data_IF_426420332199
#
_entry.id   IF_426420332199
#
_cell.length_a   1.000
_cell.length_b   1.000
_cell.length_c   1.000
_cell.angle_alpha   90.00
_cell.angle_beta   90.00
_cell.angle_gamma   90.00
#
_symmetry.space_group_name_H-M   'P 1'
#
loop_
_entity.id
_entity.type
_entity.pdbx_description
1 polymer ?
#
# COMPACT_ATOMS: atom_id res chain seq x y z
N UNK A 1 -8.62 -0.49 18.35
CA UNK A 1 -8.16 -0.27 17.66
C UNK A 1 -9.04 -0.46 16.50
N UNK A 2 -9.25 0.12 15.59
CA UNK A 2 -9.94 0.31 14.40
C UNK A 2 -9.23 -0.56 13.41
N UNK A 3 -9.77 -1.87 13.36
CA UNK A 3 -9.81 -2.50 12.32
C UNK A 3 -9.91 -1.82 10.53
N UNK A 4 -9.10 -2.02 9.99
CA UNK A 4 -9.06 -1.11 8.57
C UNK A 4 -10.13 -1.98 7.67
N UNK A 5 -11.81 -1.92 8.01
CA UNK A 5 -12.30 -1.73 7.52
C UNK A 5 -12.56 -1.16 6.52
N UNK A 6 -12.22 -0.08 6.02
CA UNK A 6 -12.36 1.23 5.16
C UNK A 6 -12.90 0.45 3.71
N UNK A 7 -13.40 0.61 3.31
CA UNK A 7 -14.43 0.35 1.50
C UNK A 7 -13.57 0.66 0.81
N UNK A 8 -13.15 1.81 0.82
CA UNK A 8 -12.07 2.04 -0.56
C UNK A 8 -11.04 2.99 0.11
N UNK A 9 -10.12 2.91 -0.67
CA UNK A 9 -8.34 3.76 -0.53
C UNK A 9 -9.00 4.74 -2.15
N UNK A 10 -9.11 6.10 -1.00
CA UNK A 10 -8.06 7.26 -2.42
C UNK A 10 -6.96 7.53 -2.35
N UNK A 11 -6.19 7.19 -3.45
CA UNK A 11 -4.29 7.65 -3.10
C UNK A 11 -4.10 9.02 -3.45
N UNK A 12 -3.33 9.65 -3.32
CA UNK A 12 -2.45 10.92 -4.45
C UNK A 12 -1.07 11.00 -4.32
N UNK A 13 -0.71 10.85 -5.28
CA UNK A 13 0.88 10.87 -5.15
C UNK A 13 1.51 11.91 -6.11
N UNK A 14 2.36 12.46 -5.95
CA UNK A 14 2.97 13.85 -5.96
C UNK A 14 4.58 14.18 -5.34
N UNK A 15 5.16 15.20 -5.89
CA UNK A 15 6.35 15.73 -5.84
C UNK A 15 6.51 16.88 -4.80
N UNK A 16 5.19 17.43 -4.20
CA UNK A 16 5.08 18.30 -3.35
C UNK A 16 5.60 17.79 -1.77
N UNK A 17 6.35 18.77 -1.29
CA UNK A 17 6.59 18.64 0.23
C UNK A 17 5.67 17.84 1.03
N UNK A 18 5.23 17.71 2.21
CA UNK A 18 4.38 17.35 2.88
C UNK A 18 3.46 18.39 3.72
N UNK A 19 4.36 19.13 3.66
CA UNK A 19 3.93 20.44 4.49
C UNK A 19 2.87 21.18 3.71
N UNK A 20 3.86 21.32 2.41
CA UNK A 20 2.21 21.95 1.10
C UNK A 20 1.40 21.59 1.02
N UNK A 21 1.42 19.89 0.76
CA UNK A 21 0.59 18.96 0.17
C UNK A 21 -0.50 19.18 1.33
N UNK A 22 0.09 18.98 2.84
CA UNK A 22 -1.16 19.17 4.19
C UNK A 22 -1.75 20.18 3.94
N UNK A 23 -1.33 21.31 3.56
CA UNK A 23 -1.96 22.73 3.78
C UNK A 23 -2.53 22.69 2.62
N UNK A 24 -2.41 22.67 1.12
CA UNK A 24 -2.95 22.51 0.26
C UNK A 24 -3.76 22.49 -0.15
N UNK A 25 -4.00 20.85 -0.01
CA UNK A 25 -4.78 19.96 -0.76
C UNK A 25 -5.67 18.92 -0.23
N UNK A 26 -5.05 18.30 0.94
CA UNK A 26 -5.69 17.84 2.44
C UNK A 26 -7.18 18.15 2.25
N UNK A 27 -7.10 19.60 2.79
CA UNK A 27 -8.39 20.64 3.00
C UNK A 27 -9.65 20.18 1.54
N UNK A 28 -8.98 20.08 0.71
CA UNK A 28 -9.65 20.31 -0.64
C UNK A 28 -10.27 18.85 -0.74
N UNK A 29 -9.60 17.69 -0.60
CA UNK A 29 -10.27 16.47 -0.60
C UNK A 29 -11.08 15.91 0.59
N UNK A 30 -10.59 16.67 1.70
CA UNK A 30 -11.30 16.14 3.02
C UNK A 30 -12.46 16.91 3.10
N UNK A 31 -13.19 17.75 2.05
CA UNK A 31 -14.28 18.52 1.80
C UNK A 31 -15.14 17.59 1.16
N UNK A 32 -14.45 17.06 0.12
CA UNK A 32 -15.82 15.65 -0.67
C UNK A 32 -16.47 15.02 -0.03
N UNK A 33 -17.62 14.85 -0.59
CA UNK A 33 -18.49 13.95 -0.31
C UNK A 33 -17.90 12.45 0.20
N UNK A 34 -18.54 11.90 0.89
CA UNK A 34 -17.73 10.77 1.35
C UNK A 34 -16.09 10.10 1.66
N UNK A 35 -15.62 11.38 2.37
CA UNK A 35 -14.40 11.34 2.59
C UNK A 35 -14.63 11.44 4.02
N UNK A 36 -13.62 9.83 4.62
CA UNK A 36 -14.15 10.11 6.44
C UNK A 36 -12.53 10.83 6.81
N UNK A 37 -11.46 10.57 6.67
CA UNK A 37 -10.17 10.50 6.51
C UNK A 37 -8.72 10.92 5.87
N UNK A 38 -8.05 11.63 6.24
CA UNK A 38 -6.84 11.65 5.63
C UNK A 38 -6.08 11.40 6.79
N UNK A 39 -4.71 10.82 5.68
CA UNK A 39 -3.43 10.47 6.43
C UNK A 39 -2.21 10.98 5.27
N UNK A 40 -1.30 11.36 5.30
CA UNK A 40 0.07 11.78 4.23
C UNK A 40 1.12 11.39 5.06
N UNK A 41 2.26 10.92 3.92
CA UNK A 41 3.14 9.80 4.60
C UNK A 41 4.69 10.36 3.27
N UNK A 42 5.79 10.35 3.76
CA UNK A 42 7.02 11.05 3.38
C UNK A 42 7.62 9.61 2.85
N UNK A 43 8.08 9.87 1.54
CA UNK A 43 9.34 8.61 1.13
C UNK A 43 10.07 8.51 2.27
N UNK A 44 10.64 7.36 2.38
CA UNK A 44 12.08 6.79 3.55
C UNK A 44 13.31 6.71 2.63
N UNK A 45 12.94 6.22 1.01
CA UNK A 45 13.89 5.94 0.16
C UNK A 45 13.47 6.25 -0.98
N UNK A 46 13.89 7.80 -1.15
CA UNK A 46 13.52 8.01 -2.71
C UNK A 46 14.70 7.43 -3.81
N UNK A 47 14.58 7.10 -4.44
CA UNK A 47 15.50 6.79 -5.90
C UNK A 47 15.60 4.95 -5.67
N UNK A 48 14.67 4.68 -4.71
CA UNK A 48 14.73 2.67 -4.70
C UNK A 48 15.05 2.07 -6.23
N UNK A 49 16.08 1.73 -6.23
CA UNK A 49 16.59 0.55 -7.06
C UNK A 49 16.31 -0.72 -7.11
N UNK A 50 16.10 -1.35 -6.37
CA UNK A 50 15.90 -2.81 -5.86
C UNK A 50 14.91 -3.56 -6.63
N UNK A 51 13.61 -2.50 -7.07
CA UNK A 51 12.88 -3.03 -7.97
C UNK A 51 12.62 -1.94 -9.11
N UNK A 52 12.33 -2.91 -10.24
CA UNK A 52 11.36 -2.25 -11.46
C UNK A 52 10.15 -1.30 -11.28
N UNK A 53 9.96 -0.47 -11.87
CA UNK A 53 8.55 0.63 -11.33
C UNK A 53 8.27 1.00 -12.72
N UNK A 54 6.55 1.15 -13.11
CA UNK A 54 6.05 1.69 -13.84
C UNK A 54 5.31 3.35 -13.59
N UNK A 55 5.50 3.82 -12.62
CA UNK A 55 4.90 4.86 -11.79
C UNK A 55 6.47 5.40 -11.36
N UNK A 56 6.30 7.01 -12.19
CA UNK A 56 7.32 7.37 -11.24
C UNK A 56 7.73 7.74 -9.85
N UNK A 57 8.76 8.34 -9.62
CA UNK A 57 9.16 8.12 -8.06
C UNK A 57 8.52 9.92 -7.72
N UNK A 58 7.54 9.08 -6.44
CA UNK A 58 6.97 10.66 -5.32
C UNK A 58 7.18 10.60 -3.95
N UNK A 59 7.53 11.90 -3.55
CA UNK A 59 8.48 12.40 -2.21
C UNK A 59 7.10 12.38 -1.45
N UNK A 60 5.41 12.54 -1.55
CA UNK A 60 4.37 12.01 -0.95
C UNK A 60 2.95 11.97 -1.09
N UNK A 61 3.25 10.42 -0.36
CA UNK A 61 1.70 10.09 -0.38
C UNK A 61 0.46 10.87 0.55
N UNK A 62 -0.88 10.89 -0.27
CA UNK A 62 -1.68 11.00 0.83
C UNK A 62 -2.48 9.66 0.35
N UNK A 63 -3.35 9.23 1.35
CA UNK A 63 -4.00 8.49 1.42
C UNK A 63 -5.10 8.89 2.31
N UNK A 64 -6.83 8.77 1.78
CA UNK A 64 -7.97 8.83 2.01
C UNK A 64 -8.47 8.04 2.03
N UNK A 65 -9.48 7.56 3.14
CA UNK A 65 -10.57 6.65 3.55
C UNK A 65 -11.25 7.10 3.50
N UNK A 66 -12.21 6.35 2.39
CA UNK A 66 -13.64 7.06 1.58
C UNK A 66 -14.62 5.89 1.42
N UNK A 67 -15.79 6.08 1.41
CA UNK A 67 -16.91 5.82 1.32
C UNK A 67 -17.39 5.22 -0.16
N UNK A 68 -18.63 4.58 -0.02
CA UNK A 68 -19.37 3.88 -1.35
C UNK A 68 -19.78 5.46 -2.44
N UNK A 69 -20.26 6.66 -1.39
CA UNK A 69 -21.00 7.77 -2.21
C UNK A 69 -19.70 8.52 -2.76
N UNK A 70 -18.31 8.16 -2.78
CA UNK A 70 -17.16 9.06 -3.11
C UNK A 70 -17.02 8.64 -4.62
N UNK A 71 -16.89 10.11 -4.79
CA UNK A 71 -16.34 10.22 -7.02
C UNK A 71 -15.21 10.87 -6.71
N UNK A 72 -14.25 9.95 -6.79
CA UNK A 72 -12.83 10.35 -7.34
C UNK A 72 -12.58 11.64 -8.13
N UNK A 73 -12.34 13.02 -7.25
CA UNK A 73 -12.18 14.33 -7.57
C UNK A 73 -10.69 14.36 -9.38
N UNK A 74 -11.01 15.38 -9.76
CA UNK A 74 -10.16 16.00 -10.99
C UNK A 74 -8.95 16.01 -10.36
N UNK A 75 -8.00 15.17 -10.23
CA UNK A 75 -6.40 16.05 -9.95
C UNK A 75 -5.65 17.00 -10.81
N UNK A 76 -5.10 17.79 -9.55
CA UNK A 76 -3.95 18.69 -11.06
C UNK A 76 -2.98 18.03 -11.65
N UNK A 77 -2.58 18.42 -12.15
CA UNK A 77 -1.75 17.50 -13.50
C UNK A 77 -0.39 16.83 -12.79
N UNK A 78 -0.01 17.76 -11.64
CA UNK A 78 1.57 17.35 -10.67
C UNK A 78 0.60 15.97 -9.59
N UNK A 79 -0.49 15.60 -9.32
CA UNK A 79 -1.41 14.68 -8.73
C UNK A 79 -1.36 13.54 -10.10
N UNK A 80 -1.09 12.23 -9.17
CA UNK A 80 -1.66 11.28 -9.46
C UNK A 80 -2.89 10.63 -8.74
N UNK A 81 -3.98 10.38 -9.30
CA UNK A 81 -4.83 9.99 -7.92
C UNK A 81 -5.24 8.30 -8.87
N UNK A 82 -5.66 7.64 -7.58
CA UNK A 82 -5.68 6.04 -7.87
C UNK A 82 -6.78 5.96 -6.68
N UNK A 83 -7.67 4.88 -7.33
CA UNK A 83 -8.82 4.83 -6.56
C UNK A 83 -8.72 3.25 -6.21
N UNK A 84 -9.05 2.61 -4.83
CA UNK A 84 -8.94 1.42 -4.83
C UNK A 84 -10.33 0.74 -4.05
N UNK A 85 -10.68 -0.09 -4.17
CA UNK A 85 -11.67 -0.66 -3.59
C UNK A 85 -10.62 -2.22 -2.70
N UNK A 86 -11.46 -2.26 -1.25
CA UNK A 86 -11.36 -3.71 -0.52
C UNK A 86 -11.28 -4.98 -1.66
N UNK A 87 -10.67 -5.66 -1.44
CA UNK A 87 -11.02 -7.73 -2.07
C UNK A 87 -11.55 -7.94 -0.60
N UNK A 88 -12.75 -9.08 -1.35
CA UNK A 88 -13.36 -9.49 -0.74
C UNK A 88 -12.38 -10.96 0.27
N UNK A 89 -11.37 -10.44 0.88
CA UNK A 89 -10.31 -11.58 1.21
C UNK A 89 -9.88 -10.66 2.44
N UNK A 90 -9.64 -11.48 3.33
CA UNK A 90 -8.85 -11.07 4.29
C UNK A 90 -7.86 -10.35 4.73
N UNK A 91 -7.40 -9.65 5.17
CA UNK A 91 -6.16 -8.74 5.34
C UNK A 91 -5.32 -9.91 6.08
N UNK A 92 -3.56 -9.77 6.34
CA UNK A 92 -2.78 -10.95 6.58
C UNK A 92 -2.15 -9.89 7.82
N UNK A 93 -1.87 -10.45 8.31
CA UNK A 93 -1.68 -10.12 10.42
C UNK A 93 -2.35 -9.76 11.22
N UNK A 94 -1.56 -8.55 12.35
CA UNK A 94 -2.80 -8.74 13.37
C UNK A 94 -2.16 -6.89 13.74
N UNK A 95 -3.53 -6.70 13.81
CA UNK A 95 -3.73 -5.19 14.45
C UNK A 95 -3.06 -5.21 15.66
N UNK A 96 -2.25 -4.01 16.10
CA UNK A 96 -1.19 -4.54 17.25
C UNK A 96 -2.33 -3.67 18.84
N UNK A 97 -3.14 -2.72 18.40
CA UNK A 97 -3.79 -1.74 18.37
C UNK A 97 -3.02 -0.56 18.69
N UNK A 98 -1.94 -0.38 18.53
CA UNK A 98 -0.97 0.69 17.96
C UNK A 98 -1.56 1.91 16.99
N UNK A 99 -0.99 2.89 16.59
CA UNK A 99 -1.06 4.02 15.50
C UNK A 99 -0.16 2.96 14.42
N UNK A 100 -0.70 3.06 13.01
CA UNK A 100 0.03 2.67 12.02
C UNK A 100 1.07 4.20 11.85
N UNK A 101 2.34 3.91 12.14
CA UNK A 101 3.16 5.00 12.15
C UNK A 101 3.83 4.87 10.55
N UNK A 102 3.87 3.71 10.24
CA UNK A 102 5.18 2.99 8.58
C UNK A 102 4.08 2.31 8.10
N UNK A 103 4.12 2.74 6.32
CA UNK A 103 3.74 2.41 5.66
C UNK A 103 4.59 1.53 4.15
N UNK A 104 4.16 0.36 4.16
CA UNK A 104 5.06 0.05 2.39
C UNK A 104 4.20 -0.03 1.58
N UNK A 105 4.15 0.79 0.36
CA UNK A 105 3.12 0.73 -0.81
C UNK A 105 3.31 -0.04 -1.74
N UNK A 106 3.16 -1.20 -1.92
CA UNK A 106 3.32 -1.79 -2.90
C UNK A 106 2.26 -2.12 -4.38
N UNK A 107 2.47 -1.37 -5.30
CA UNK A 107 1.40 -1.65 -6.34
C UNK A 107 2.04 -2.71 -7.20
N UNK A 108 1.22 -3.34 -7.77
CA UNK A 108 1.23 -4.66 -9.01
C UNK A 108 0.05 -4.57 -9.79
N UNK A 109 0.53 -5.36 -10.91
CA UNK A 109 -0.58 -5.50 -12.38
C UNK A 109 -0.06 -6.69 -12.81
N UNK A 110 -1.25 -7.39 -12.93
CA UNK A 110 -1.14 -8.57 -13.84
C UNK A 110 -0.25 -8.02 -15.30
N UNK A 111 0.98 -9.40 -15.96
CA UNK A 111 0.93 -8.92 -17.14
C UNK A 111 0.18 -8.67 -18.42
N UNK A 112 -0.71 -9.99 -17.94
CA UNK A 112 -1.93 -9.91 -18.69
C UNK A 112 -3.19 -10.27 -17.98
N UNK A 113 -4.15 -9.21 -18.96
CA UNK A 113 -5.57 -9.12 -17.66
C UNK A 113 -6.21 -10.37 -17.63
N UNK A 114 -5.97 -11.89 -18.36
CA UNK A 114 -6.83 -12.59 -17.57
C UNK A 114 -5.63 -13.29 -16.62
N UNK A 115 -4.52 -12.93 -16.39
CA UNK A 115 -3.70 -13.56 -15.13
C UNK A 115 -4.13 -12.82 -14.07
N UNK A 116 -4.80 -11.95 -13.91
CA UNK A 116 -5.26 -11.52 -12.67
C UNK A 116 -5.37 -12.13 -11.50
N UNK A 117 -6.53 -13.12 -11.96
CA UNK A 117 -6.56 -13.73 -10.91
C UNK A 117 -5.62 -14.78 -9.82
N UNK A 118 -4.51 -15.40 -11.25
CA UNK A 118 -3.75 -16.36 -10.80
C UNK A 118 -2.75 -15.21 -9.81
N UNK A 119 -2.45 -13.89 -10.23
CA UNK A 119 -1.21 -13.02 -9.56
C UNK A 119 -1.74 -12.98 -8.15
N UNK A 120 -3.12 -12.74 -7.86
CA UNK A 120 -3.86 -12.28 -6.54
C UNK A 120 -4.13 -13.46 -5.62
N UNK A 121 -4.32 -15.01 -6.04
CA UNK A 121 -4.31 -15.98 -5.48
C UNK A 121 -2.95 -15.98 -5.02
N UNK A 122 -1.82 -15.82 -5.79
CA UNK A 122 -0.19 -15.95 -5.66
C UNK A 122 -0.12 -15.08 -4.20
N UNK A 123 -0.56 -13.89 -4.38
CA UNK A 123 0.01 -12.88 -3.92
C UNK A 123 -0.99 -13.01 -2.12
N UNK A 124 -1.93 -13.16 -1.96
CA UNK A 124 -2.36 -13.64 -1.00
C UNK A 124 -2.10 -14.89 -0.63
N UNK A 125 -2.26 -15.90 -0.95
CA UNK A 125 -1.55 -17.14 -0.59
C UNK A 125 -0.69 -17.78 -0.30
N UNK A 126 0.05 -17.08 -1.00
CA UNK A 126 1.90 -17.27 -1.16
C UNK A 126 2.59 -16.16 -0.75
N UNK A 127 2.95 -15.18 -1.40
CA UNK A 127 3.62 -14.53 -0.69
C UNK A 127 3.16 -13.44 0.51
N UNK A 128 2.17 -12.62 0.50
CA UNK A 128 1.61 -12.14 1.80
C UNK A 128 1.28 -13.05 3.04
N UNK A 129 0.99 -14.24 3.08
CA UNK A 129 0.56 -14.79 3.89
C UNK A 129 2.13 -15.42 4.56
N UNK A 130 3.25 -15.35 4.28
CA UNK A 130 4.67 -16.07 4.37
C UNK A 130 5.06 -14.57 5.28
N UNK A 131 4.60 -13.16 4.80
CA UNK A 131 5.70 -12.45 5.54
C UNK A 131 4.58 -12.51 6.81
N UNK A 132 3.32 -12.21 6.93
CA UNK A 132 2.46 -12.03 8.36
C UNK A 132 2.55 -13.53 9.22
N UNK A 133 2.82 -14.41 8.33
CA UNK A 133 3.43 -15.97 9.68
C UNK A 133 4.52 -15.74 9.80
N UNK A 134 5.86 -15.09 9.44
CA UNK A 134 6.79 -14.99 9.87
C UNK A 134 6.83 -13.96 11.28
N UNK A 135 6.29 -13.20 11.21
CA UNK A 135 5.97 -12.19 12.50
C UNK A 135 7.18 -11.24 12.55
N UNK A 136 7.32 -10.26 11.28
CA UNK A 136 8.39 -9.38 11.11
C UNK A 136 8.56 -8.25 11.99
N UNK A 137 9.19 -8.08 12.71
CA UNK A 137 9.13 -6.88 13.99
C UNK A 137 9.25 -5.45 13.15
N UNK A 138 8.03 -4.89 13.36
CA UNK A 138 7.43 -3.57 12.82
C UNK A 138 5.96 -3.93 11.78
N UNK A 139 5.85 -5.33 11.33
CA UNK A 139 4.75 -5.23 10.56
C UNK A 139 3.28 -5.51 11.32
N UNK A 140 2.21 -5.03 10.91
CA UNK A 140 0.93 -5.29 11.99
C UNK A 140 0.13 -5.76 10.76
N UNK A 141 -0.46 -5.43 9.37
CA UNK A 141 -1.21 -5.42 8.78
C UNK A 141 -1.47 -5.30 7.55
N UNK A 142 -1.82 -6.47 7.01
CA UNK A 142 -1.39 -6.24 4.95
C UNK A 142 -2.65 -6.56 4.42
N UNK A 143 -3.26 -5.65 4.36
CA UNK A 143 -4.90 -5.56 3.67
C UNK A 143 -4.65 -5.38 2.06
N UNK A 144 -5.40 -6.23 1.30
CA UNK A 144 -5.39 -6.58 -0.15
C UNK A 144 -6.79 -5.30 -0.77
N UNK A 145 -6.29 -4.54 -1.37
CA UNK A 145 -6.90 -3.78 -2.69
C UNK A 145 -6.96 -3.90 -4.27
N UNK A 146 -7.87 -3.45 -4.77
CA UNK A 146 -7.98 -3.89 -6.34
C UNK A 146 -8.50 -2.30 -6.90
N UNK A 147 -8.04 -2.04 -7.93
CA UNK A 147 -8.48 -0.77 -8.29
C UNK A 147 -9.52 -0.74 -8.71
N UNK A 148 -10.35 0.30 -8.34
CA UNK A 148 -12.13 0.49 -8.62
C UNK A 148 -12.24 0.51 -9.81
N UNK A 149 -11.59 0.77 -11.05
CA UNK A 149 -11.54 1.47 -12.31
C UNK A 149 -11.18 0.22 -13.27
N UNK A 150 -10.89 -1.42 -12.48
CA UNK A 150 -10.21 -2.40 -13.18
C UNK A 150 -8.74 -1.74 -13.97
N UNK A 151 -8.17 -0.52 -14.06
CA UNK A 151 -7.09 0.13 -14.38
C UNK A 151 -5.97 -0.31 -14.00
N UNK A 152 -4.64 -0.10 -14.21
CA UNK A 152 -3.55 -0.15 -14.03
C UNK A 152 -2.52 0.73 -12.67
N UNK A 153 -2.09 0.77 -11.61
CA UNK A 153 -1.89 -0.41 -11.15
C UNK A 153 -3.13 -1.32 -10.48
N UNK A 154 -3.32 -2.49 -11.10
CA UNK A 154 -4.61 -3.34 -10.70
C UNK A 154 -4.40 -4.00 -9.17
N UNK A 155 -3.73 -3.42 -8.57
CA UNK A 155 -4.07 -4.15 -7.14
C UNK A 155 -2.76 -3.26 -6.22
N UNK A 156 -3.40 -3.04 -5.09
CA UNK A 156 -1.96 -2.37 -4.23
C UNK A 156 -2.48 -3.28 -2.73
N UNK A 157 -1.36 -3.81 -2.73
CA UNK A 157 -1.20 -4.26 -1.10
C UNK A 157 -0.29 -2.96 -0.10
N UNK A 158 -1.76 -3.20 1.02
CA UNK A 158 -1.15 -1.62 1.82
C UNK A 158 -0.42 -2.45 2.99
N UNK A 159 0.85 -2.46 3.36
CA UNK A 159 1.47 -3.11 4.38
C UNK A 159 1.26 -1.98 5.43
N UNK A 160 0.65 -2.15 6.87
CA UNK A 160 0.71 -1.07 7.54
C UNK A 160 1.69 -1.60 8.79
N UNK A 161 2.33 -0.84 9.54
CA UNK A 161 3.66 -0.83 10.34
C UNK A 161 3.37 -0.22 11.42
N UNK A 162 3.59 -0.48 12.66
CA UNK A 162 3.83 -0.17 13.93
C UNK A 162 4.84 0.84 14.75
N UNK A 163 5.69 0.81 13.65
CA UNK A 163 6.81 1.71 13.90
C UNK A 163 6.97 2.98 12.39
N UNK A 164 7.91 4.11 12.87
CA UNK A 164 7.68 5.04 11.70
C UNK A 164 9.19 4.70 10.85
N UNK A 165 10.18 3.92 11.64
CA UNK A 165 11.10 2.75 10.63
C UNK A 165 10.75 2.18 9.50
N UNK A 166 9.88 2.37 8.57
CA UNK A 166 9.03 1.46 7.85
C UNK A 166 10.58 0.72 6.49
N UNK A 167 11.37 1.60 6.33
CA UNK A 167 12.49 1.36 5.53
C UNK A 167 13.12 0.28 6.35
N UNK A 168 13.71 0.51 7.66
CA UNK A 168 14.62 -0.68 8.39
C UNK A 168 13.30 -2.42 8.70
N UNK A 169 12.12 -1.90 8.59
CA UNK A 169 11.13 -3.10 8.91
C UNK A 169 11.32 -3.85 7.48
N UNK A 170 11.27 -2.91 6.06
CA UNK A 170 11.28 -3.82 5.62
C UNK A 170 12.61 -4.05 4.83
N UNK A 171 13.59 -3.94 5.17
CA UNK A 171 15.03 -4.58 5.15
C UNK A 171 14.61 -5.46 5.82
N UNK A 172 14.05 -5.85 7.20
CA UNK A 172 14.19 -7.38 7.90
C UNK A 172 12.97 -8.26 7.21
N UNK A 173 12.06 -7.88 6.34
CA UNK A 173 10.88 -8.70 6.00
C UNK A 173 11.39 -9.62 4.91
N UNK A 174 12.12 -9.82 4.19
CA UNK A 174 12.85 -10.93 3.22
C UNK A 174 13.67 -11.73 4.04
N UNK A 175 14.96 -11.42 5.01
CA UNK A 175 15.63 -12.29 5.66
C UNK A 175 14.76 -13.24 6.71
N UNK A 176 14.17 -12.78 7.02
CA UNK A 176 13.27 -12.96 8.66
C UNK A 176 11.87 -14.07 7.82
N UNK A 177 11.60 -13.62 6.72
CA UNK A 177 10.24 -14.25 6.05
C UNK A 177 11.30 -16.13 5.94
N UNK A 178 12.06 -15.50 5.22
CA UNK A 178 12.93 -16.62 4.54
C UNK A 178 13.67 -17.56 5.72
N UNK A 179 13.96 -17.08 7.13
CA UNK A 179 14.08 -17.80 7.92
C UNK A 179 13.19 -18.53 8.89
N UNK A 180 11.74 -17.97 8.40
CA UNK A 180 11.10 -18.16 9.31
C UNK A 180 10.46 -19.36 8.72
N UNK A 181 10.01 -19.13 7.55
CA UNK A 181 8.67 -19.79 6.89
C UNK A 181 9.35 -19.94 5.15
N UNK A 182 10.77 -20.16 4.90
CA UNK A 182 11.13 -20.41 3.74
C UNK A 182 12.48 -21.01 3.86
N UNK A 183 12.17 -22.68 4.43
CA UNK A 183 13.41 -23.42 4.61
C UNK A 183 13.98 -24.07 3.61
N UNK A 184 13.17 -23.99 2.39
CA UNK A 184 13.45 -25.11 0.98
C UNK A 184 13.66 -24.15 0.08
N UNK A 185 14.18 -24.72 -0.84
CA UNK A 185 14.73 -23.86 -2.15
C UNK A 185 13.37 -23.42 -3.42
N UNK A 186 12.52 -24.63 -3.03
CA UNK A 186 11.32 -24.96 -3.82
C UNK A 186 10.22 -23.33 -3.38
N UNK A 187 10.11 -23.55 -2.28
CA UNK A 187 9.19 -22.44 -1.53
C UNK A 187 9.62 -21.20 -1.63
N UNK A 188 11.13 -21.13 -1.41
CA UNK A 188 11.73 -19.70 -1.29
C UNK A 188 11.61 -19.41 -3.34
N UNK A 189 11.71 -19.88 -4.30
CA UNK A 189 11.32 -19.57 -5.43
C UNK A 189 9.90 -19.62 -5.98
N UNK A 190 8.88 -20.03 -5.13
CA UNK A 190 7.75 -19.76 -5.29
C UNK A 190 6.76 -18.11 -4.52
N UNK A 191 7.32 -18.14 -3.78
CA UNK A 191 7.83 -16.68 -2.77
C UNK A 191 7.92 -15.82 -3.35
N UNK A 192 9.29 -15.59 -4.04
CA UNK A 192 10.14 -14.85 -4.60
C UNK A 192 9.32 -13.97 -5.78
N UNK A 193 8.33 -14.65 -6.55
CA UNK A 193 8.04 -14.04 -7.50
C UNK A 193 6.53 -15.03 -8.61
N UNK A 194 6.03 -14.69 -9.31
CA UNK A 194 5.38 -14.66 -9.94
C UNK A 194 5.30 -14.48 -11.53
N UNK A 195 4.55 -15.91 -12.71
CA UNK A 195 4.67 -15.21 -13.84
C UNK A 195 4.10 -13.90 -14.44
N UNK A 196 3.11 -13.49 -13.80
CA UNK A 196 1.99 -12.13 -14.20
C UNK A 196 2.46 -11.37 -13.08
N UNK A 197 3.49 -11.42 -12.59
CA UNK A 197 3.69 -10.43 -11.31
C UNK A 197 4.38 -9.00 -12.72
N UNK A 198 3.85 -7.41 -12.68
CA UNK A 198 4.62 -6.45 -12.79
C UNK A 198 4.49 -5.52 -11.82
N UNK A 199 5.09 -5.23 -11.71
CA UNK A 199 5.27 -4.66 -10.10
C UNK A 199 5.59 -3.12 -10.70
N UNK A 200 4.54 -2.51 -10.03
CA UNK A 200 3.90 -0.96 -10.97
C UNK A 200 4.98 -0.20 -9.90
N UNK A 201 5.29 -0.48 -8.44
CA UNK A 201 5.88 0.56 -7.13
C UNK A 201 5.27 -0.25 -5.90
N UNK A 202 7.00 0.07 -5.70
CA UNK A 202 7.20 -0.29 -4.08
C UNK A 202 8.12 0.41 -3.07
N UNK A 203 7.27 1.46 -2.38
CA UNK A 203 8.19 1.78 -1.30
C UNK A 203 7.75 2.27 -0.28
N UNK A 204 8.53 2.70 0.79
CA UNK A 204 8.66 2.53 2.53
C UNK A 204 8.16 4.12 2.61
N UNK A 205 7.34 4.80 3.39
CA UNK A 205 6.69 5.90 4.01
C UNK A 205 7.02 5.81 5.49
N UNK A 206 6.85 7.11 6.10
CA UNK A 206 6.67 7.54 7.56
C UNK A 206 5.41 8.37 7.39
N UNK A 207 4.59 8.23 8.80
CA UNK A 207 3.63 9.18 9.02
C UNK A 207 4.08 10.54 8.58
N UNK A 208 3.06 11.67 8.50
CA UNK A 208 3.63 13.08 8.80
C UNK A 208 2.49 13.54 9.50
N UNK A 209 1.17 13.15 9.21
CA UNK A 209 0.26 13.42 9.74
C UNK A 209 -1.13 12.91 9.48
N UNK A 210 -2.24 13.51 10.12
CA UNK A 210 -3.42 12.98 9.67
C UNK A 210 -4.41 13.77 10.18
N UNK A 211 -5.66 14.15 9.49
CA UNK A 211 -6.76 14.54 9.94
C UNK A 211 -8.53 14.07 9.57
N UNK A 212 -9.43 14.09 10.66
CA UNK A 212 -10.74 13.22 10.12
C UNK A 212 -11.29 14.20 9.38
N UNK A 213 -12.68 14.01 8.81
CA UNK A 213 -13.56 15.31 7.63
C UNK A 213 -14.31 15.39 9.12
N UNK A 214 -14.99 16.82 9.50
CA UNK A 214 -15.47 17.53 10.22
C UNK A 214 -16.77 16.93 10.44
#
# INVERSE_FOLDING_TARGET
MEDRNTPFLYLELCNRSPADYAHERVPLVLALHGVDRATWWQNQKPGRSEYPRTIDEFTTLGVFEVGNAFAAPQTPSDIRGLHFRRTPRPGQGVLTGRPTLGLELVLVSPREPAGAQALRDWADFVHIRHIAAAGVEGFAMITPYENASGGSPRFLHFYEMDTPDAEEAFQRMTPTTRARQLGDRALWKRWTGHEQLVIDYVNTFTRIGERLSS
#
